data_IF_952631300156
#
_entry.id   IF_952631300156
#
_cell.length_a   1.000
_cell.length_b   1.000
_cell.length_c   1.000
_cell.angle_alpha   90.00
_cell.angle_beta   90.00
_cell.angle_gamma   90.00
#
_symmetry.space_group_name_H-M   'P 1'
#
loop_
_entity.id
_entity.type
_entity.pdbx_description
1 polymer ?
#
# COMPACT_ATOMS: atom_id res chain seq x y z
N UNK A 1 -16.33 -21.21 17.28
CA UNK A 1 -15.96 -19.76 17.74
C UNK A 1 -16.08 -19.28 16.29
N UNK A 2 -17.21 -17.59 16.34
CA UNK A 2 -16.65 -16.99 15.23
C UNK A 2 -15.38 -16.85 15.24
N UNK A 3 -14.69 -16.54 14.89
CA UNK A 3 -13.50 -15.58 14.52
C UNK A 3 -14.13 -14.23 14.38
N UNK A 4 -14.14 -13.08 15.26
CA UNK A 4 -13.96 -12.04 14.76
C UNK A 4 -13.51 -11.02 13.69
N UNK A 5 -13.92 -10.88 12.47
CA UNK A 5 -13.32 -10.40 11.36
C UNK A 5 -12.81 -8.92 11.95
N UNK A 6 -11.62 -8.50 11.98
CA UNK A 6 -10.63 -7.25 12.38
C UNK A 6 -10.49 -6.21 11.22
N UNK A 7 -10.71 -5.32 10.98
CA UNK A 7 -10.59 -4.11 10.29
C UNK A 7 -9.83 -3.07 10.52
N UNK A 8 -8.82 -3.07 9.30
CA UNK A 8 -7.38 -2.32 9.25
C UNK A 8 -7.70 -0.87 8.76
N UNK A 9 -6.85 -0.21 8.85
CA UNK A 9 -6.64 1.38 7.96
C UNK A 9 -5.12 1.49 8.32
N UNK A 10 -4.17 1.73 7.55
CA UNK A 10 -3.01 1.45 7.31
C UNK A 10 -2.35 3.09 6.53
N UNK A 11 -1.77 3.79 7.63
CA UNK A 11 -0.91 5.22 7.51
C UNK A 11 0.32 5.09 8.06
N UNK A 12 0.54 6.37 7.63
CA UNK A 12 1.68 6.84 7.88
C UNK A 12 1.91 7.98 9.28
N UNK A 13 0.66 8.22 9.17
CA UNK A 13 0.10 9.39 10.68
C UNK A 13 -0.34 8.66 11.82
N UNK A 14 -0.06 8.73 12.60
CA UNK A 14 0.08 8.68 13.85
C UNK A 14 -0.97 9.95 14.74
N UNK A 15 -1.47 9.15 15.51
CA UNK A 15 -2.86 10.30 16.35
C UNK A 15 -3.74 10.37 15.95
N UNK A 16 -4.29 9.68 15.08
CA UNK A 16 -5.61 10.02 14.20
C UNK A 16 -6.46 9.48 15.21
N UNK A 17 -8.02 10.37 15.12
CA UNK A 17 -8.98 9.85 16.05
C UNK A 17 -10.33 9.08 14.72
N UNK A 18 -10.09 10.09 13.72
CA UNK A 18 -11.02 9.34 12.75
C UNK A 18 -10.29 9.29 11.07
N UNK A 19 -10.74 8.44 10.39
CA UNK A 19 -10.32 8.20 9.24
C UNK A 19 -11.36 9.07 8.65
N UNK A 20 -10.37 9.78 7.87
CA UNK A 20 -11.77 10.99 6.88
C UNK A 20 -12.38 10.81 5.71
N UNK A 21 -13.36 10.99 4.98
CA UNK A 21 -13.82 10.48 3.84
C UNK A 21 -13.33 11.34 2.82
N UNK A 22 -12.10 11.24 2.36
CA UNK A 22 -11.41 12.33 1.53
C UNK A 22 -10.47 11.16 0.51
N UNK A 23 -10.85 10.09 0.71
CA UNK A 23 -10.34 8.97 -0.87
C UNK A 23 -11.31 8.95 -1.77
N UNK A 24 -10.62 9.04 -2.81
CA UNK A 24 -11.56 8.48 -4.19
C UNK A 24 -12.39 7.08 -4.23
N UNK A 25 -13.33 6.73 -4.17
CA UNK A 25 -13.92 5.61 -4.31
C UNK A 25 -13.61 4.83 -5.76
N UNK A 26 -13.06 3.51 -6.07
CA UNK A 26 -13.30 3.25 -6.96
C UNK A 26 -14.21 2.47 -7.81
N UNK A 27 -15.05 2.69 -7.04
CA UNK A 27 -16.96 2.23 -7.59
C UNK A 27 -17.09 3.10 -8.69
N UNK A 28 -17.14 4.72 -7.28
CA UNK A 28 -18.11 5.34 -8.27
C UNK A 28 -17.35 6.77 -8.48
N UNK A 29 -16.59 7.13 -7.08
CA UNK A 29 -15.64 8.28 -7.86
C UNK A 29 -15.35 8.86 -6.97
N UNK A 30 -17.02 9.04 -5.56
CA UNK A 30 -17.50 9.60 -4.17
C UNK A 30 -16.13 9.75 -2.89
N UNK A 31 -16.31 10.45 -2.64
CA UNK A 31 -15.41 10.75 -1.19
C UNK A 31 -15.85 9.36 -0.56
N UNK A 32 -15.10 8.77 0.18
CA UNK A 32 -14.69 7.39 1.19
C UNK A 32 -13.40 7.33 1.94
N UNK A 33 -14.08 6.68 2.99
CA UNK A 33 -13.04 6.16 4.19
C UNK A 33 -12.31 4.83 4.13
N UNK A 34 -11.34 4.22 3.56
CA UNK A 34 -11.27 3.29 3.59
C UNK A 34 -10.60 2.22 4.61
N UNK A 35 -10.92 0.89 4.35
CA UNK A 35 -10.43 -0.12 5.23
C UNK A 35 -10.20 -1.37 4.68
N UNK A 36 -9.70 -2.10 5.33
CA UNK A 36 -9.11 -3.88 4.65
C UNK A 36 -9.50 -4.21 6.06
N UNK A 37 -9.69 -5.91 5.41
CA UNK A 37 -9.78 -6.92 6.86
C UNK A 37 -8.45 -7.92 6.63
N UNK A 38 -7.85 -7.26 5.43
CA UNK A 38 -6.05 -8.10 5.02
C UNK A 38 -5.01 -7.27 5.56
N UNK A 39 -4.31 -7.85 6.98
CA UNK A 39 -3.27 -7.32 7.14
C UNK A 39 -2.28 -6.59 6.42
N UNK A 40 -1.65 -7.89 5.78
CA UNK A 40 -0.61 -7.21 4.70
C UNK A 40 -1.07 -5.93 3.73
N UNK A 41 -2.45 -5.92 3.25
CA UNK A 41 -2.59 -4.80 2.47
C UNK A 41 -2.61 -3.37 3.18
N UNK A 42 -3.05 -3.91 4.68
CA UNK A 42 -3.06 -2.75 5.58
C UNK A 42 -1.46 -2.10 5.68
N UNK A 43 -0.21 -2.91 5.98
CA UNK A 43 0.90 -2.67 5.99
C UNK A 43 1.22 -1.68 5.38
N UNK A 44 0.87 -2.65 3.87
CA UNK A 44 1.27 -1.48 2.48
C UNK A 44 0.98 -0.68 2.23
N UNK A 45 -0.51 -0.38 2.62
CA UNK A 45 -1.09 1.14 3.05
C UNK A 45 -0.17 1.67 3.88
N UNK A 46 0.66 1.79 4.98
CA UNK A 46 1.71 2.42 5.88
C UNK A 46 2.75 3.10 4.98
N UNK A 47 2.38 4.05 3.70
CA UNK A 47 3.31 4.82 3.02
C UNK A 47 2.65 6.04 2.54
N UNK A 48 3.32 6.94 2.21
CA UNK A 48 3.03 8.10 1.31
C UNK A 48 1.95 8.07 0.61
N UNK A 49 0.71 8.83 0.25
CA UNK A 49 -0.42 9.02 -0.61
C UNK A 49 -0.03 8.86 -2.32
N UNK A 50 1.17 10.18 -1.81
CA UNK A 50 1.73 10.49 -3.49
C UNK A 50 2.54 8.96 -4.05
N UNK A 51 2.74 7.87 -3.63
CA UNK A 51 3.42 6.73 -4.14
C UNK A 51 2.95 6.27 -4.90
N UNK A 52 2.24 6.44 -6.19
CA UNK A 52 1.48 6.11 -7.14
C UNK A 52 2.23 4.67 -7.77
N UNK A 53 3.50 4.11 -7.70
CA UNK A 53 4.05 2.91 -8.52
C UNK A 53 3.69 1.34 -7.66
N UNK A 54 3.30 1.83 -6.52
CA UNK A 54 3.04 0.02 -6.11
C UNK A 54 1.66 -0.27 -6.47
N UNK A 55 2.07 -1.83 -6.76
CA UNK A 55 0.90 -2.79 -7.41
C UNK A 55 1.16 -4.02 -6.27
N UNK A 56 -0.23 -4.02 -5.93
CA UNK A 56 -0.75 -5.73 -5.07
C UNK A 56 -1.94 -5.52 -5.77
N UNK A 57 -2.03 -7.09 -4.74
CA UNK A 57 -3.59 -7.35 -5.15
C UNK A 57 -3.70 -8.86 -5.05
N UNK A 58 -4.74 -9.56 -4.58
CA UNK A 58 -4.70 -11.00 -4.22
C UNK A 58 -5.08 -11.65 -5.41
N UNK A 59 -4.26 -13.10 -5.58
CA UNK A 59 -4.35 -13.85 -6.31
C UNK A 59 -4.72 -15.49 -5.58
N UNK A 60 -5.34 -16.59 -5.71
CA UNK A 60 -5.83 -17.00 -5.05
C UNK A 60 -5.53 -17.67 -3.14
N UNK A 61 -6.12 -15.76 -2.94
CA UNK A 61 -6.35 -15.88 -1.72
C UNK A 61 -5.11 -15.32 -1.07
N UNK A 62 -3.96 -14.82 -1.65
CA UNK A 62 -2.52 -14.39 -1.31
C UNK A 62 -2.23 -13.50 -1.79
N UNK A 63 -2.02 -12.34 -1.08
CA UNK A 63 -1.14 -10.94 -1.58
C UNK A 63 -0.32 -11.10 -2.65
N UNK A 64 -0.13 -10.39 -3.37
CA UNK A 64 1.00 -10.53 -4.10
C UNK A 64 1.38 -8.88 -4.65
N UNK A 65 2.64 -8.58 -4.18
CA UNK A 65 3.22 -7.55 -4.52
C UNK A 65 4.10 -7.65 -5.33
N UNK A 66 4.04 -6.38 -6.39
CA UNK A 66 4.98 -6.34 -7.75
C UNK A 66 5.90 -5.13 -7.51
N UNK A 67 7.05 -5.36 -7.41
CA UNK A 67 8.16 -4.19 -7.74
C UNK A 67 7.69 -3.49 -9.17
N UNK A 68 8.46 -2.28 -9.13
CA UNK A 68 8.04 -1.67 -10.63
C UNK A 68 9.42 -0.94 -10.84
N UNK A 69 10.38 -1.32 -9.56
CA UNK A 69 11.69 -0.83 -9.69
C UNK A 69 12.78 -1.47 -8.97
N UNK A 70 14.02 -1.62 -9.04
CA UNK A 70 14.71 -2.12 -8.06
C UNK A 70 14.87 -1.74 -6.46
N UNK A 71 14.48 -2.78 -5.78
CA UNK A 71 14.30 -2.48 -4.24
C UNK A 71 13.45 -1.70 -3.34
N UNK A 72 12.38 -1.51 -5.12
CA UNK A 72 11.18 -0.62 -4.37
C UNK A 72 10.57 -0.95 -2.98
N UNK A 73 10.15 -2.02 -2.63
CA UNK A 73 9.79 -2.73 -1.13
C UNK A 73 10.81 -2.04 -0.12
N UNK A 74 11.76 -1.99 -0.68
CA UNK A 74 12.72 -1.27 0.97
C UNK A 74 12.96 0.24 0.93
N UNK A 75 12.76 0.76 -0.58
CA UNK A 75 12.83 2.05 -0.65
C UNK A 75 11.48 2.89 -0.52
N UNK A 76 10.64 2.02 -0.15
CA UNK A 76 9.16 2.77 -0.02
C UNK A 76 8.78 2.40 1.80
N UNK A 77 9.39 1.41 2.00
CA UNK A 77 9.00 0.94 3.77
C UNK A 77 10.17 0.84 4.72
N UNK A 78 11.56 0.70 4.06
CA UNK A 78 12.30 0.76 5.10
C UNK A 78 13.09 2.23 5.94
N UNK A 79 12.79 1.67 7.26
CA UNK A 79 13.28 2.65 8.65
C UNK A 79 11.99 3.96 8.54
N UNK A 80 10.45 3.09 7.75
CA UNK A 80 9.11 3.95 7.84
C UNK A 80 8.60 3.23 8.91
N UNK A 81 7.46 4.54 9.73
CA UNK A 81 7.01 3.94 10.84
C UNK A 81 5.24 3.76 10.09
N UNK A 82 5.05 3.12 10.50
CA UNK A 82 3.23 2.66 10.34
C UNK A 82 1.93 2.52 10.84
N UNK A 83 0.87 3.12 11.16
CA UNK A 83 0.31 3.19 12.28
C UNK A 83 -1.35 2.24 11.76
N UNK A 84 -1.67 0.86 12.28
CA UNK A 84 -2.19 0.83 12.09
C UNK A 84 -4.11 1.18 12.80
N UNK A 85 -4.82 1.21 12.46
CA UNK A 85 -6.05 1.75 13.00
C UNK A 85 -6.91 1.04 12.62
N UNK A 86 -8.18 0.72 13.76
CA UNK A 86 -9.44 0.19 13.59
C UNK A 86 -10.94 0.85 14.14
N UNK A 87 -11.87 0.58 13.13
CA UNK A 87 -12.85 1.40 13.45
C UNK A 87 -13.41 0.96 14.66
N UNK A 88 -14.21 2.17 15.37
CA UNK A 88 -14.86 2.11 16.55
C UNK A 88 -16.47 1.42 16.61
N UNK A 89 -16.82 1.97 15.07
CA UNK A 89 -18.11 0.94 14.92
C UNK A 89 -17.57 0.71 13.33
N UNK A 90 -18.54 -0.67 13.10
CA UNK A 90 -18.60 -1.02 11.10
C UNK A 90 -20.06 -0.32 10.82
N UNK A 91 -20.69 0.96 11.47
CA UNK A 91 -21.83 1.37 10.39
C UNK A 91 -21.02 2.02 9.85
N UNK A 92 -22.07 1.96 8.63
CA UNK A 92 -21.76 2.33 7.10
C UNK A 92 -20.82 1.88 6.52
N UNK A 93 -20.38 0.71 6.76
CA UNK A 93 -18.75 0.24 6.36
C UNK A 93 -19.44 -0.85 5.30
N UNK A 94 -19.10 -0.37 4.24
CA UNK A 94 -19.67 -1.73 2.60
C UNK A 94 -18.54 -2.45 2.22
N UNK A 95 -18.45 -3.76 2.16
CA UNK A 95 -17.51 -3.95 1.03
C UNK A 95 -18.08 -4.07 -0.40
N UNK A 96 -16.45 -3.46 -1.12
CA UNK A 96 -16.50 -2.69 -2.53
C UNK A 96 -16.07 -4.18 -3.23
N UNK A 97 -15.01 -4.34 -2.49
CA UNK A 97 -13.93 -5.57 -3.41
C UNK A 97 -13.40 -6.55 -2.83
N UNK A 98 -13.72 -7.67 -2.42
CA UNK A 98 -12.76 -8.56 -1.72
C UNK A 98 -12.37 -8.27 -0.03
N UNK A 99 -11.57 -7.74 -0.32
CA UNK A 99 -10.97 -7.30 1.16
C UNK A 99 -11.43 -6.19 1.26
N UNK A 100 -11.53 -5.23 0.81
CA UNK A 100 -11.54 -4.05 0.38
C UNK A 100 -13.09 -3.15 0.71
N UNK A 101 -13.10 -2.33 2.04
CA UNK A 101 -14.23 -1.78 2.36
C UNK A 101 -13.97 -0.05 2.31
N UNK A 102 -15.43 0.02 1.90
CA UNK A 102 -15.18 2.12 2.22
C UNK A 102 -16.78 2.55 3.34
N UNK A 103 -16.58 3.25 3.74
CA UNK A 103 -17.60 4.04 3.78
C UNK A 103 -17.49 5.41 3.61
N UNK A 104 -18.90 6.19 3.25
CA UNK A 104 -18.78 7.57 2.95
C UNK A 104 -18.80 8.77 3.85
N UNK A 105 -18.15 8.56 5.11
CA UNK A 105 -18.25 8.88 6.55
C UNK A 105 -17.45 9.44 7.00
N UNK A 106 -16.86 9.89 7.77
CA UNK A 106 -15.55 9.90 8.64
C UNK A 106 -16.07 8.62 9.40
N UNK A 107 -14.73 7.60 10.05
CA UNK A 107 -14.91 7.22 10.73
C UNK A 107 -14.13 6.79 11.66
N UNK A 108 -14.27 7.19 13.28
CA UNK A 108 -13.83 7.36 14.42
C UNK A 108 -13.18 5.64 14.81
N UNK A 109 -12.07 6.34 14.68
CA UNK A 109 -11.02 4.83 14.49
C UNK A 109 -9.86 4.61 16.34
N UNK A 110 -9.84 4.03 16.58
CA UNK A 110 -8.77 3.41 17.49
C UNK A 110 -7.17 2.79 17.40
N UNK A 111 -5.64 3.44 18.08
CA UNK A 111 -4.68 2.62 17.63
C UNK A 111 -4.68 1.04 17.54
N UNK A 112 -4.41 0.42 17.09
CA UNK A 112 -4.78 -0.77 17.05
C UNK A 112 -2.89 -1.29 17.08
N UNK A 113 -2.31 -0.80 16.06
CA UNK A 113 -0.58 -1.39 16.38
C UNK A 113 -0.19 -0.27 15.87
N UNK A 114 1.32 0.65 16.36
CA UNK A 114 2.57 1.36 15.86
C UNK A 114 3.58 0.36 15.33
N UNK A 115 3.72 0.23 14.23
CA UNK A 115 5.01 -0.86 13.61
C UNK A 115 6.02 0.06 13.71
N UNK A 116 7.55 0.24 14.16
CA UNK A 116 8.40 1.19 14.05
C UNK A 116 9.18 1.23 12.76
N UNK A 117 9.11 -0.13 11.92
CA UNK A 117 9.99 -0.11 10.83
C UNK A 117 8.36 -1.36 9.60
N UNK A 118 8.04 -0.38 8.66
CA UNK A 118 7.10 -1.34 8.35
C UNK A 118 8.03 -2.63 7.38
N UNK A 119 9.07 -2.27 6.57
CA UNK A 119 9.79 -3.36 6.09
C UNK A 119 9.87 -4.59 6.77
N UNK A 120 10.31 -4.65 7.57
CA UNK A 120 10.97 -6.30 7.77
C UNK A 120 9.42 -6.63 8.67
N UNK A 121 8.48 -5.98 8.90
CA UNK A 121 7.26 -6.68 8.97
C UNK A 121 6.55 -6.94 7.34
N UNK A 122 6.42 -6.58 6.58
CA UNK A 122 6.25 -7.31 5.41
C UNK A 122 7.32 -8.48 4.74
N UNK A 123 8.34 -8.23 5.00
CA UNK A 123 9.21 -9.54 5.20
C UNK A 123 9.11 -10.58 5.77
N UNK A 124 8.61 -10.25 7.39
CA UNK A 124 8.45 -11.52 7.96
C UNK A 124 6.60 -11.94 7.18
N UNK A 125 6.13 -11.06 6.76
CA UNK A 125 4.36 -11.74 6.47
C UNK A 125 5.02 -12.59 5.05
N UNK A 126 5.90 -12.47 4.23
CA UNK A 126 6.33 -12.95 3.74
C UNK A 126 7.24 -14.45 3.75
N UNK A 127 7.68 -14.57 4.90
CA UNK A 127 8.55 -15.38 5.10
C UNK A 127 7.54 -16.37 5.78
N UNK A 128 5.80 -16.04 5.95
CA UNK A 128 5.07 -16.61 6.93
C UNK A 128 4.04 -17.15 5.59
N UNK A 129 4.33 -16.63 4.13
CA UNK A 129 3.84 -17.34 2.99
C UNK A 129 2.27 -16.31 2.84
N UNK A 130 1.71 -14.86 3.21
CA UNK A 130 0.74 -14.05 3.74
C UNK A 130 1.07 -13.44 2.60
N UNK A 131 2.11 -13.15 2.04
CA UNK A 131 2.52 -12.14 0.81
C UNK A 131 3.75 -12.64 0.10
N UNK A 132 3.78 -12.38 -1.39
CA UNK A 132 4.53 -13.03 -2.65
C UNK A 132 4.82 -12.04 -2.90
N UNK A 133 6.36 -11.63 -2.92
CA UNK A 133 6.91 -10.35 -3.11
C UNK A 133 7.56 -10.62 -4.30
N UNK A 134 7.27 -10.18 -5.96
CA UNK A 134 7.43 -10.67 -6.94
C UNK A 134 8.67 -9.07 -7.08
N UNK A 135 9.97 -9.86 -7.11
CA UNK A 135 11.11 -8.81 -6.91
C UNK A 135 11.74 -8.51 -8.25
N UNK A 136 11.85 -6.72 -9.09
CA UNK A 136 12.03 -6.08 -9.94
C UNK A 136 13.33 -7.08 -10.72
N UNK A 137 14.05 -7.98 -10.09
CA UNK A 137 15.07 -8.59 -11.03
C UNK A 137 14.85 -9.80 -11.23
N UNK A 138 13.35 -10.48 -10.63
CA UNK A 138 12.65 -11.55 -11.36
C UNK A 138 11.87 -11.49 -12.52
N UNK A 139 11.31 -9.84 -13.05
CA UNK A 139 10.07 -9.70 -13.59
C UNK A 139 11.00 -9.46 -14.94
N UNK A 140 10.05 -10.35 -15.92
CA UNK A 140 10.84 -10.08 -17.57
C UNK A 140 10.79 -9.06 -18.01
N UNK A 141 12.27 -9.30 -18.73
CA UNK A 141 13.14 -7.82 -19.25
C UNK A 141 12.11 -6.67 -20.12
N UNK A 142 11.09 -7.25 -21.18
CA UNK A 142 10.03 -6.13 -21.75
C UNK A 142 9.48 -5.93 -20.61
N UNK A 143 9.06 -6.46 -19.47
CA UNK A 143 7.81 -5.56 -18.94
C UNK A 143 9.04 -4.95 -17.67
N UNK A 144 10.08 -5.45 -17.39
CA UNK A 144 10.60 -4.42 -16.44
C UNK A 144 11.04 -2.70 -17.29
N UNK A 145 11.48 -3.07 -18.79
CA UNK A 145 11.46 -2.16 -19.80
C UNK A 145 10.33 -1.47 -19.85
N UNK A 146 9.16 -1.83 -20.01
CA UNK A 146 7.63 -0.90 -19.80
C UNK A 146 7.66 -0.34 -18.30
N UNK A 147 7.89 -0.82 -17.37
CA UNK A 147 7.65 -0.30 -16.31
C UNK A 147 8.87 1.19 -15.81
N UNK A 148 10.12 0.70 -16.55
CA UNK A 148 11.15 2.09 -17.37
C UNK A 148 10.59 3.15 -17.54
N UNK A 149 10.29 3.29 -18.60
CA UNK A 149 9.39 3.73 -19.44
C UNK A 149 8.17 4.48 -19.19
N UNK A 150 7.09 3.89 -18.00
CA UNK A 150 6.28 4.64 -17.46
C UNK A 150 6.99 5.49 -16.31
N UNK A 151 7.74 4.94 -15.77
CA UNK A 151 8.30 5.38 -14.13
C UNK A 151 9.36 7.07 -14.74
N UNK A 152 10.11 6.72 -16.51
CA UNK A 152 10.31 8.32 -17.06
C UNK A 152 10.07 9.34 -17.49
N UNK A 153 8.49 8.02 -17.62
CA UNK A 153 7.33 9.57 -18.30
C UNK A 153 6.56 10.39 -17.23
N UNK A 154 6.91 9.75 -15.91
CA UNK A 154 6.32 10.43 -14.85
C UNK A 154 6.87 10.85 -13.46
N UNK A 155 8.83 11.20 -13.95
CA UNK A 155 9.53 11.80 -13.02
C UNK A 155 9.11 12.56 -12.53
N UNK A 156 8.76 14.05 -13.19
CA UNK A 156 8.15 15.20 -12.96
C UNK A 156 6.52 15.36 -12.37
N UNK A 157 6.19 14.12 -12.02
CA UNK A 157 4.76 14.12 -11.04
C UNK A 157 5.00 14.56 -9.49
N UNK A 158 4.47 15.31 -8.66
CA UNK A 158 4.81 14.96 -7.65
C UNK A 158 5.01 13.67 -6.87
N UNK A 159 4.51 13.02 -6.64
CA UNK A 159 4.44 11.86 -6.40
C UNK A 159 6.10 11.05 -6.46
N UNK A 160 6.86 11.11 -7.34
CA UNK A 160 8.14 10.69 -7.41
C UNK A 160 8.81 11.66 -6.97
N UNK A 161 8.84 12.74 -6.12
CA UNK A 161 9.57 13.70 -5.73
C UNK A 161 10.18 13.25 -4.42
N UNK A 162 9.94 12.04 -3.90
CA UNK A 162 10.68 11.73 -2.43
C UNK A 162 11.85 10.88 -2.67
N UNK A 163 11.70 10.20 -4.32
CA UNK A 163 12.77 9.11 -4.18
C UNK A 163 13.27 9.19 -5.79
N UNK A 164 13.11 10.63 -6.17
CA UNK A 164 13.29 10.58 -8.00
C UNK A 164 15.04 10.69 -8.16
N UNK A 165 15.66 11.11 -7.65
CA UNK A 165 17.28 11.04 -7.28
C UNK A 165 17.67 9.68 -7.34
N UNK A 166 16.90 8.67 -6.67
CA UNK A 166 17.05 6.80 -6.68
C UNK A 166 16.79 6.67 -8.02
N UNK A 167 15.22 6.88 -8.49
CA UNK A 167 15.20 6.72 -9.94
C UNK A 167 16.08 7.04 -11.18
N UNK A 168 16.11 8.30 -11.17
CA UNK A 168 17.41 8.75 -11.96
C UNK A 168 18.94 7.98 -11.85
N UNK A 169 19.54 7.39 -10.87
CA UNK A 169 20.35 6.54 -10.10
C UNK A 169 20.63 5.43 -11.22
N UNK A 170 19.37 4.63 -10.65
CA UNK A 170 19.09 3.59 -10.93
C UNK A 170 18.23 2.69 -12.33
N UNK A 171 17.56 3.68 -13.04
CA UNK A 171 17.50 4.14 -14.16
C UNK A 171 17.53 4.67 -15.51
N UNK A 172 17.90 5.74 -15.27
CA UNK A 172 18.46 6.45 -16.14
C UNK A 172 19.37 5.46 -17.34
N UNK A 173 20.44 4.49 -17.39
CA UNK A 173 21.15 3.78 -17.87
C UNK A 173 20.60 2.69 -18.51
N UNK A 174 19.21 2.45 -18.53
CA UNK A 174 18.06 1.47 -18.90
C UNK A 174 17.36 2.17 -19.92
N UNK A 175 17.33 3.96 -20.10
CA UNK A 175 16.58 4.26 -20.67
C UNK A 175 17.03 4.64 -22.15
N UNK A 176 18.59 4.53 -22.35
CA UNK A 176 18.95 4.41 -23.75
C UNK A 176 19.04 2.95 -24.73
#
# INVERSE_FOLDING_TARGET
MTQETIFYHGSVIGGLDAILANAKSHVDGSKVAYFTTDWVYALVCCRCRQENFVTMGPRDGIQHYFERFPEQLKVLYDGKEGFLYRPISLVNLKNTKGHTWESPLDVPVVLLEHVSNVYPEILAEEAAGHVIVHRYAEIDPAEQKMHANYIRDHLDEPFCAAYRDFLYQHFFPLWD
#
